data_IF_371616947201
#
_entry.id   IF_371616947201
#
_cell.length_a   1.000
_cell.length_b   1.000
_cell.length_c   1.000
_cell.angle_alpha   90.00
_cell.angle_beta   90.00
_cell.angle_gamma   90.00
#
_symmetry.space_group_name_H-M   'P 1'
#
loop_
_entity.id
_entity.type
_entity.pdbx_description
1 polymer ?
#
# COMPACT_ATOMS: atom_id res chain seq x y z
N UNK A 1 -24.61 51.01 12.97
CA UNK A 1 -24.72 49.79 12.47
C UNK A 1 -23.05 49.02 12.95
N UNK A 2 -23.19 47.48 13.28
CA UNK A 2 -21.82 46.82 13.73
C UNK A 2 -21.92 46.57 12.14
N UNK A 3 -20.65 47.06 11.07
CA UNK A 3 -20.32 46.41 10.05
C UNK A 3 -19.84 45.46 10.21
N UNK A 4 -20.12 44.22 10.25
CA UNK A 4 -19.02 43.03 10.19
C UNK A 4 -18.16 43.11 8.91
N UNK A 5 -16.90 43.10 9.61
CA UNK A 5 -15.97 43.39 8.36
C UNK A 5 -15.87 42.01 7.47
N UNK A 6 -15.30 42.33 5.99
CA UNK A 6 -16.35 41.52 5.65
C UNK A 6 -15.29 39.88 5.00
N UNK A 7 -15.72 38.96 5.03
CA UNK A 7 -14.72 37.31 5.18
C UNK A 7 -13.79 37.78 3.81
N UNK A 8 -12.04 37.46 4.79
CA UNK A 8 -11.13 37.77 3.76
C UNK A 8 -11.36 36.53 2.60
N UNK A 9 -11.44 37.19 1.19
CA UNK A 9 -11.20 35.83 0.70
C UNK A 9 -10.38 34.90 0.62
N UNK A 10 -11.18 33.95 0.18
CA UNK A 10 -10.57 32.53 0.56
C UNK A 10 -9.50 32.63 -0.65
N UNK A 11 -8.42 32.50 -1.24
CA UNK A 11 -7.34 32.37 -2.08
C UNK A 11 -7.05 31.20 -1.88
N UNK A 12 -7.75 29.83 -3.27
CA UNK A 12 -6.99 28.98 -3.44
C UNK A 12 -5.65 28.50 -3.49
N UNK A 13 -5.23 27.93 -1.96
CA UNK A 13 -3.59 27.82 -1.77
C UNK A 13 -3.05 26.42 -1.68
N UNK A 14 -1.97 26.46 -2.58
CA UNK A 14 -1.41 24.98 -2.36
C UNK A 14 -0.07 24.95 -1.80
N UNK A 15 0.70 24.19 -1.24
CA UNK A 15 1.85 23.86 -0.67
C UNK A 15 3.12 23.74 -1.93
N UNK A 16 3.80 24.39 -2.84
CA UNK A 16 4.25 24.29 -3.49
C UNK A 16 5.94 24.59 -2.64
N UNK A 17 6.64 22.98 -2.78
CA UNK A 17 8.12 23.82 -2.82
C UNK A 17 8.82 24.70 -3.41
N UNK A 18 9.48 25.32 -3.16
CA UNK A 18 10.08 26.29 -3.95
C UNK A 18 11.44 25.49 -3.79
N UNK A 19 12.79 25.82 -4.93
CA UNK A 19 14.04 25.38 -4.80
C UNK A 19 14.66 26.54 -3.40
N UNK A 20 15.30 26.43 -2.23
CA UNK A 20 15.81 27.48 -1.09
C UNK A 20 16.69 28.17 -2.01
N UNK A 21 17.70 29.05 -0.95
CA UNK A 21 19.11 29.29 -1.78
C UNK A 21 19.99 28.54 -1.11
N UNK A 22 20.98 28.22 -1.72
CA UNK A 22 21.75 27.26 -1.76
C UNK A 22 23.06 28.00 -0.55
N UNK A 23 22.74 27.55 0.39
CA UNK A 23 23.36 28.09 1.77
C UNK A 23 24.35 26.62 2.95
N UNK A 24 25.16 27.44 3.50
CA UNK A 24 25.45 26.14 4.63
C UNK A 24 24.58 26.40 5.57
N UNK A 25 24.96 25.94 6.70
CA UNK A 25 23.69 25.40 7.86
C UNK A 25 24.01 25.70 9.43
N UNK A 26 23.88 26.59 10.34
CA UNK A 26 24.35 27.11 11.26
C UNK A 26 23.79 25.80 12.08
N UNK A 27 24.85 24.68 13.00
CA UNK A 27 24.46 23.99 13.77
C UNK A 27 23.17 24.34 14.54
N UNK A 28 22.02 23.52 15.06
CA UNK A 28 21.15 24.21 15.85
C UNK A 28 22.26 23.45 17.45
N UNK A 29 21.83 24.31 18.20
CA UNK A 29 22.63 24.23 19.79
C UNK A 29 21.05 23.46 20.64
N UNK A 30 20.84 21.88 20.75
CA UNK A 30 20.50 20.84 21.25
C UNK A 30 19.18 21.19 20.61
N UNK A 31 19.16 20.95 18.96
CA UNK A 31 17.91 21.08 17.92
C UNK A 31 16.67 22.37 18.21
N UNK A 32 17.73 23.58 19.09
CA UNK A 32 16.81 24.46 18.70
C UNK A 32 16.98 25.54 17.48
N UNK A 33 16.22 26.30 16.62
CA UNK A 33 16.72 26.57 15.70
C UNK A 33 16.85 28.44 16.07
N UNK A 34 16.47 28.46 17.27
CA UNK A 34 16.84 30.23 17.08
C UNK A 34 18.19 30.31 17.99
N UNK A 35 19.15 29.03 18.36
CA UNK A 35 20.06 29.06 18.99
C UNK A 35 21.57 28.26 18.22
N UNK A 36 21.72 29.27 17.00
CA UNK A 36 22.87 28.93 16.34
C UNK A 36 24.02 29.03 16.76
N UNK A 37 24.81 27.75 16.52
CA UNK A 37 25.89 27.52 16.77
C UNK A 37 27.07 27.83 15.59
N UNK A 38 28.44 27.14 15.55
CA UNK A 38 29.01 26.85 14.10
C UNK A 38 28.41 27.17 12.86
N UNK A 39 28.60 27.51 11.97
CA UNK A 39 28.26 26.96 10.63
C UNK A 39 28.64 26.01 10.09
N UNK A 40 27.90 24.85 9.78
CA UNK A 40 28.16 23.74 9.20
C UNK A 40 28.49 23.73 7.86
N UNK A 41 29.89 23.79 7.02
CA UNK A 41 30.14 23.85 5.62
C UNK A 41 28.86 22.42 4.76
N UNK A 42 28.48 22.67 3.96
CA UNK A 42 27.98 21.47 2.71
C UNK A 42 29.07 20.51 2.86
N UNK A 43 28.85 19.59 3.18
CA UNK A 43 29.71 18.32 3.11
C UNK A 43 28.75 17.08 3.23
N UNK A 44 29.20 15.49 2.89
CA UNK A 44 29.20 14.59 3.18
C UNK A 44 29.23 13.97 4.51
N UNK A 45 28.02 13.18 5.01
CA UNK A 45 28.22 12.62 6.30
C UNK A 45 29.85 11.91 6.55
N UNK A 46 30.37 12.01 7.87
CA UNK A 46 31.57 12.10 8.03
C UNK A 46 31.94 10.27 7.81
N UNK A 47 31.18 9.40 8.31
CA UNK A 47 30.86 8.24 7.50
C UNK A 47 30.51 7.54 5.86
N UNK A 48 30.20 8.82 5.48
CA UNK A 48 30.72 8.56 3.87
C UNK A 48 32.06 9.50 3.39
N UNK A 49 32.76 9.76 3.83
CA UNK A 49 34.11 10.90 3.94
C UNK A 49 34.32 12.06 4.10
N UNK A 50 32.79 12.77 4.59
CA UNK A 50 33.07 13.89 4.99
C UNK A 50 33.40 14.93 4.26
N UNK A 51 33.38 14.65 2.36
CA UNK A 51 34.36 15.90 1.82
C UNK A 51 33.18 16.72 1.64
N UNK A 52 33.94 17.77 1.08
CA UNK A 52 33.15 19.19 0.80
C UNK A 52 31.94 18.55 -0.52
N UNK A 53 30.93 18.86 -0.80
CA UNK A 53 30.06 19.35 -2.25
C UNK A 53 30.65 19.32 -3.22
N UNK A 54 30.72 18.88 -4.40
CA UNK A 54 31.73 19.41 -5.25
C UNK A 54 31.36 20.75 -6.17
N UNK A 55 30.10 21.15 -5.99
CA UNK A 55 29.42 22.27 -6.60
C UNK A 55 28.81 23.04 -5.70
N UNK A 56 29.72 24.47 -5.22
CA UNK A 56 29.14 25.36 -4.12
C UNK A 56 27.90 26.21 -4.41
N UNK A 57 27.71 25.99 -5.94
CA UNK A 57 26.05 27.11 -6.54
C UNK A 57 25.19 25.89 -6.54
N UNK A 58 25.21 24.44 -6.34
CA UNK A 58 24.15 23.27 -5.82
C UNK A 58 24.05 22.78 -4.62
N UNK A 59 22.82 22.39 -4.44
CA UNK A 59 22.46 22.16 -3.04
C UNK A 59 23.13 20.87 -2.62
N UNK A 60 24.31 20.29 -3.37
CA UNK A 60 24.60 18.74 -3.85
C UNK A 60 23.49 17.26 -3.73
N UNK A 61 22.18 17.72 -4.09
CA UNK A 61 21.52 16.61 -3.89
C UNK A 61 21.68 16.00 -5.19
N UNK A 62 22.06 16.44 -6.26
CA UNK A 62 22.28 15.75 -7.49
C UNK A 62 24.10 14.90 -7.59
N UNK A 63 24.82 15.73 -6.67
CA UNK A 63 26.28 14.99 -6.24
C UNK A 63 25.11 13.52 -5.47
N UNK A 64 24.51 13.45 -4.09
CA UNK A 64 24.00 12.39 -3.55
C UNK A 64 23.58 11.83 -4.35
N UNK A 65 22.49 12.29 -4.66
CA UNK A 65 21.99 10.91 -6.15
C UNK A 65 22.79 9.99 -6.86
N UNK A 66 23.51 10.86 -7.32
CA UNK A 66 24.72 10.13 -8.22
C UNK A 66 25.69 9.32 -7.42
N UNK A 67 26.08 9.50 -6.43
CA UNK A 67 26.98 8.97 -5.47
C UNK A 67 25.75 7.42 -5.12
N UNK A 68 24.72 7.83 -4.63
CA UNK A 68 23.93 6.75 -4.38
C UNK A 68 23.65 5.34 -5.26
N UNK A 69 23.23 6.06 -6.66
CA UNK A 69 23.48 5.26 -7.79
C UNK A 69 24.77 4.63 -8.69
N UNK A 70 25.55 5.45 -7.91
CA UNK A 70 26.97 4.69 -8.53
C UNK A 70 27.68 3.27 -7.73
N UNK A 71 27.11 3.09 -6.60
CA UNK A 71 26.76 2.58 -5.79
C UNK A 71 26.78 1.29 -5.98
N UNK A 72 27.81 0.15 -5.71
CA UNK A 72 27.21 -1.32 -6.21
C UNK A 72 26.25 -2.38 -5.78
N UNK A 73 26.00 -1.76 -4.32
CA UNK A 73 24.61 -2.15 -3.89
C UNK A 73 23.49 -1.76 -4.70
N UNK A 74 23.12 -0.42 -5.15
CA UNK A 74 22.27 0.45 -5.89
C UNK A 74 21.52 -0.51 -6.67
N UNK A 75 22.00 -1.33 -7.43
CA UNK A 75 21.16 -2.35 -8.27
C UNK A 75 20.38 -3.53 -7.23
N UNK A 76 21.30 -4.12 -6.51
CA UNK A 76 21.07 -5.25 -5.82
C UNK A 76 20.06 -5.30 -4.88
N UNK A 77 19.48 -3.99 -4.45
CA UNK A 77 18.45 -3.45 -3.40
C UNK A 77 17.45 -2.82 -4.33
N UNK A 78 17.43 -2.19 -5.30
CA UNK A 78 16.48 -2.02 -6.61
C UNK A 78 15.91 -3.61 -6.85
N UNK A 79 16.95 -4.26 -7.28
CA UNK A 79 16.09 -5.43 -7.92
C UNK A 79 15.57 -6.36 -6.98
N UNK A 80 16.22 -6.74 -5.32
CA UNK A 80 15.48 -7.07 -4.32
C UNK A 80 14.20 -6.66 -3.84
N UNK A 81 13.84 -5.13 -3.95
CA UNK A 81 12.83 -4.88 -4.13
C UNK A 81 11.43 -5.14 -5.13
N UNK A 82 12.06 -4.98 -6.08
CA UNK A 82 10.95 -5.63 -6.99
C UNK A 82 10.95 -7.04 -7.03
N UNK A 83 11.81 -7.28 -7.02
CA UNK A 83 11.49 -9.22 -6.65
C UNK A 83 10.58 -9.36 -5.22
N UNK A 84 10.81 -8.62 -4.47
CA UNK A 84 9.83 -8.81 -3.13
C UNK A 84 8.46 -8.38 -3.27
N UNK A 85 7.90 -7.29 -3.92
CA UNK A 85 6.93 -6.71 -4.09
C UNK A 85 5.70 -7.79 -5.18
N UNK A 86 6.70 -9.46 -6.24
CA UNK A 86 5.99 -10.15 -6.61
C UNK A 86 6.07 -11.01 -6.01
N UNK A 87 6.87 -11.69 -5.48
CA UNK A 87 7.08 -12.96 -4.48
C UNK A 87 6.82 -13.12 -2.84
N UNK A 88 6.03 -11.25 -2.75
CA UNK A 88 5.91 -11.61 -0.99
C UNK A 88 7.36 -11.15 0.00
N UNK A 89 8.52 -11.85 -0.55
CA UNK A 89 9.70 -12.01 0.65
C UNK A 89 11.09 -11.46 -0.64
N UNK A 90 11.59 -10.49 -0.20
CA UNK A 90 13.00 -10.71 -0.70
C UNK A 90 13.94 -11.66 -1.00
N UNK A 91 14.74 -11.35 -1.62
CA UNK A 91 16.26 -12.33 -2.11
C UNK A 91 17.07 -12.10 -0.81
N UNK A 92 16.67 -11.11 -0.52
CA UNK A 92 17.27 -10.60 1.24
C UNK A 92 16.18 -9.99 1.84
N UNK A 93 15.90 -10.96 3.56
CA UNK A 93 14.89 -10.84 3.58
C UNK A 93 14.22 -9.33 4.98
N UNK A 94 15.35 -8.76 4.40
CA UNK A 94 15.73 -7.52 4.67
C UNK A 94 16.32 -6.34 4.03
N UNK A 95 14.42 -6.05 3.75
CA UNK A 95 14.94 -4.81 2.38
C UNK A 95 15.69 -3.96 2.10
N UNK A 96 15.66 -2.80 3.84
CA UNK A 96 16.44 -1.91 4.11
C UNK A 96 17.67 -2.19 5.05
N UNK A 97 18.35 -3.00 4.85
CA UNK A 97 19.99 -3.54 5.51
C UNK A 97 20.19 -4.40 4.87
N UNK A 98 21.60 -4.08 3.43
CA UNK A 98 22.04 -5.13 3.02
C UNK A 98 23.78 -5.32 3.75
N UNK A 99 23.30 -4.65 4.72
CA UNK A 99 25.05 -4.45 5.88
C UNK A 99 24.93 -5.57 6.53
N UNK A 100 26.11 -5.69 7.22
CA UNK A 100 26.20 -6.92 8.55
C UNK A 100 25.45 -6.68 9.40
N UNK A 101 24.56 -6.25 9.48
CA UNK A 101 23.28 -6.32 10.22
C UNK A 101 22.03 -7.08 9.66
N UNK A 102 22.24 -6.98 8.18
CA UNK A 102 20.96 -7.44 7.18
C UNK A 102 21.45 -8.93 6.80
N UNK A 103 20.05 -9.68 6.40
CA UNK A 103 20.29 -10.68 6.30
C UNK A 103 21.05 -11.43 4.77
N UNK A 104 21.38 -12.37 5.03
CA UNK A 104 22.39 -13.29 3.88
C UNK A 104 21.41 -13.08 2.61
N UNK A 105 21.73 -13.31 1.55
CA UNK A 105 20.83 -13.46 0.29
C UNK A 105 20.47 -15.29 0.45
N UNK A 106 19.20 -15.31 0.11
CA UNK A 106 18.74 -16.92 0.19
C UNK A 106 19.02 -17.36 -1.10
N UNK A 107 19.45 -16.75 -2.51
CA UNK A 107 20.30 -17.01 -3.60
C UNK A 107 20.80 -15.82 -3.96
N UNK A 108 21.96 -15.95 -3.58
CA UNK A 108 23.78 -14.94 -4.08
C UNK A 108 23.49 -14.74 -5.34
N UNK A 109 23.03 -15.69 -6.81
CA UNK A 109 23.44 -16.02 -7.80
C UNK A 109 22.24 -15.30 -8.84
N UNK A 110 20.91 -15.63 -7.87
CA UNK A 110 19.81 -14.99 -8.42
C UNK A 110 19.77 -13.66 -8.23
N UNK A 111 20.17 -13.11 -6.93
CA UNK A 111 20.01 -11.70 -6.50
C UNK A 111 21.60 -10.71 -8.02
N UNK A 112 22.45 -11.64 -7.80
CA UNK A 112 23.00 -10.74 -8.91
C UNK A 112 22.79 -11.00 -10.21
N UNK A 113 21.98 -11.51 -10.85
CA UNK A 113 21.51 -12.03 -11.94
C UNK A 113 20.36 -10.87 -12.49
N UNK A 114 19.59 -10.80 -11.44
CA UNK A 114 18.60 -9.28 -11.46
C UNK A 114 19.50 -8.39 -11.57
N UNK A 115 19.87 -8.12 -10.94
CA UNK A 115 21.09 -6.54 -10.72
C UNK A 115 21.54 -6.49 -11.71
N UNK A 116 22.32 -7.35 -12.59
CA UNK A 116 22.41 -7.43 -13.95
C UNK A 116 21.63 -7.17 -14.78
N UNK A 117 20.67 -7.43 -14.99
CA UNK A 117 19.20 -7.39 -16.16
C UNK A 117 19.02 -5.64 -15.49
N UNK A 118 18.73 -5.43 -14.52
CA UNK A 118 19.07 -3.51 -14.30
C UNK A 118 20.06 -2.79 -15.16
N UNK A 119 21.15 -3.30 -14.39
CA UNK A 119 22.42 -2.28 -15.52
C UNK A 119 22.25 -2.52 -16.97
N UNK A 120 21.80 -3.74 -17.39
CA UNK A 120 22.20 -4.21 -18.53
C UNK A 120 21.05 -3.25 -19.01
N UNK A 121 19.91 -3.24 -18.85
CA UNK A 121 18.46 -2.34 -19.31
C UNK A 121 18.48 -1.04 -18.78
N UNK A 122 19.47 0.05 -18.81
CA UNK A 122 19.88 1.42 -18.16
C UNK A 122 18.62 1.49 -16.94
N UNK A 123 18.58 0.73 -15.71
CA UNK A 123 17.66 0.40 -14.90
C UNK A 123 16.04 1.20 -15.26
N UNK A 124 15.75 0.37 -16.36
CA UNK A 124 14.19 -0.04 -16.38
C UNK A 124 13.93 -0.97 -15.73
N UNK A 125 12.63 -0.43 -15.24
CA UNK A 125 12.22 -1.60 -14.06
C UNK A 125 11.68 -2.57 -14.72
N UNK A 126 10.22 -2.11 -15.95
CA UNK A 126 9.29 -3.14 -16.61
C UNK A 126 10.17 -4.24 -17.18
N UNK A 127 11.13 -4.10 -18.39
CA UNK A 127 11.85 -5.48 -18.60
C UNK A 127 12.16 -6.63 -17.11
N UNK A 128 12.58 -5.75 -15.86
CA UNK A 128 12.46 -6.80 -15.06
C UNK A 128 11.25 -7.57 -14.49
N UNK A 129 10.44 -6.41 -13.98
CA UNK A 129 8.70 -7.13 -13.91
C UNK A 129 8.41 -8.25 -14.59
N UNK A 130 8.43 -8.09 -15.64
CA UNK A 130 8.44 -9.34 -17.01
C UNK A 130 8.92 -10.28 -16.97
N UNK A 131 10.85 -9.85 -16.87
CA UNK A 131 11.27 -11.39 -16.05
C UNK A 131 10.98 -12.42 -15.25
N UNK A 132 10.59 -11.77 -13.97
CA UNK A 132 10.13 -12.50 -13.00
C UNK A 132 8.62 -13.02 -13.09
N UNK A 133 7.81 -12.26 -13.69
CA UNK A 133 6.51 -12.18 -13.83
C UNK A 133 6.34 -13.68 -14.96
N UNK A 134 7.36 -13.89 -15.99
CA UNK A 134 7.59 -14.97 -16.93
C UNK A 134 8.30 -15.88 -16.43
N UNK A 135 9.09 -16.02 -15.31
CA UNK A 135 9.69 -17.29 -14.34
C UNK A 135 9.04 -18.33 -13.61
N UNK A 136 9.60 -19.32 -14.16
CA UNK A 136 9.04 -20.79 -13.53
C UNK A 136 8.64 -20.77 -12.07
N UNK A 137 9.48 -19.85 -11.12
CA UNK A 137 9.22 -19.74 -9.83
C UNK A 137 7.85 -18.51 -9.73
N UNK A 138 7.77 -17.60 -10.15
CA UNK A 138 6.62 -16.85 -10.57
C UNK A 138 5.25 -17.94 -10.53
N UNK A 139 5.20 -18.45 -11.68
CA UNK A 139 3.91 -18.94 -12.12
C UNK A 139 4.22 -20.55 -11.73
N UNK A 140 4.73 -20.75 -10.39
CA UNK A 140 3.76 -21.73 -9.64
C UNK A 140 2.86 -21.89 -9.00
N UNK A 141 2.24 -22.93 -9.13
CA UNK A 141 0.62 -23.09 -7.99
C UNK A 141 1.09 -23.10 -6.90
N UNK A 142 0.17 -21.79 -6.35
CA UNK A 142 -0.08 -22.01 -4.38
C UNK A 142 -0.80 -23.56 -3.90
N UNK A 143 -0.94 -24.62 -4.92
CA UNK A 143 -1.32 -25.82 -3.90
C UNK A 143 -0.61 -26.46 -4.12
N UNK A 144 0.87 -26.01 -2.44
CA UNK A 144 1.55 -26.89 -1.87
C UNK A 144 1.43 -28.20 -1.71
N UNK A 145 2.16 -29.23 -1.72
CA UNK A 145 1.76 -30.89 -1.18
C UNK A 145 2.35 -30.32 0.24
N UNK A 146 1.60 -30.77 1.32
CA UNK A 146 2.05 -31.28 3.01
C UNK A 146 3.66 -31.54 2.97
N UNK A 147 4.37 -32.44 2.01
CA UNK A 147 5.35 -32.38 2.18
C UNK A 147 6.77 -30.99 1.93
N UNK A 148 6.14 -30.24 1.13
CA UNK A 148 6.67 -28.74 0.69
C UNK A 148 6.63 -28.13 1.69
N UNK A 149 5.37 -28.31 2.74
CA UNK A 149 5.63 -27.27 3.87
C UNK A 149 6.35 -27.63 4.70
N UNK A 150 6.10 -28.71 4.64
CA UNK A 150 7.21 -29.76 5.59
C UNK A 150 8.80 -29.60 5.89
N UNK A 151 9.22 -29.10 4.88
CA UNK A 151 10.34 -29.42 4.55
C UNK A 151 10.91 -27.60 4.39
N UNK A 152 10.32 -27.03 4.04
CA UNK A 152 10.58 -25.59 3.49
C UNK A 152 9.36 -24.75 3.89
N UNK A 153 8.95 -24.75 5.67
CA UNK A 153 7.78 -23.67 5.79
C UNK A 153 7.67 -22.54 5.46
N UNK A 154 8.94 -21.72 5.54
CA UNK A 154 8.71 -20.47 4.74
C UNK A 154 8.73 -20.24 3.49
N UNK A 155 8.91 -21.13 2.50
CA UNK A 155 9.01 -21.37 1.26
C UNK A 155 10.01 -20.85 0.73
N UNK A 156 11.21 -20.53 1.08
CA UNK A 156 12.55 -19.65 0.81
C UNK A 156 13.21 -20.10 -0.17
N UNK A 157 12.95 -21.44 -0.65
CA UNK A 157 13.30 -22.44 -2.14
C UNK A 157 12.25 -21.93 -3.14
N UNK A 158 10.71 -21.56 -2.72
CA UNK A 158 9.84 -20.75 -3.99
C UNK A 158 9.33 -22.67 -4.62
N UNK A 159 8.94 -23.29 -3.99
CA UNK A 159 8.92 -24.38 -4.06
C UNK A 159 6.83 -24.69 -4.88
N UNK A 160 6.49 -23.22 -4.30
CA UNK A 160 5.24 -23.11 -4.55
C UNK A 160 4.75 -21.61 -4.55
N UNK A 161 4.02 -21.22 -5.25
CA UNK A 161 3.49 -19.64 -4.96
C UNK A 161 2.94 -18.89 -3.38
N UNK A 162 3.41 -18.24 -2.84
CA UNK A 162 2.81 -17.87 -1.59
C UNK A 162 1.74 -17.22 -1.70
N UNK A 163 0.54 -17.16 -1.02
CA UNK A 163 -0.68 -16.50 -1.35
C UNK A 163 -0.21 -15.58 -0.62
N UNK A 164 -0.69 -14.40 -1.02
CA UNK A 164 -0.38 -12.73 -0.59
C UNK A 164 -1.84 -12.32 -0.08
N UNK A 165 -2.15 -12.28 1.22
CA UNK A 165 -3.08 -11.20 1.79
C UNK A 165 -3.41 -9.54 0.91
N UNK A 166 -4.36 -9.16 1.18
CA UNK A 166 -4.39 -7.73 0.36
C UNK A 166 -4.37 -6.67 1.39
N UNK A 167 -3.62 -6.10 1.15
CA UNK A 167 -3.28 -4.56 1.80
C UNK A 167 -4.61 -3.75 1.79
N UNK A 168 -4.57 -2.88 2.98
CA UNK A 168 -5.62 -1.96 3.38
C UNK A 168 -6.38 -1.76 2.32
N UNK A 169 -5.53 -0.93 1.32
CA UNK A 169 -5.94 -0.33 0.22
C UNK A 169 -6.22 -0.93 -0.79
N UNK A 170 -5.67 -2.30 -1.17
CA UNK A 170 -5.98 -3.01 -2.23
C UNK A 170 -7.57 -3.82 -1.78
N UNK A 171 -8.35 -4.10 -0.16
CA UNK A 171 -9.27 -4.64 0.36
C UNK A 171 -9.70 -3.21 0.14
N UNK A 172 -9.87 -2.36 0.48
CA UNK A 172 -10.87 -1.35 0.70
C UNK A 172 -11.08 -0.33 -1.29
N UNK A 173 -10.07 -0.57 -2.17
CA UNK A 173 -10.38 -0.49 -3.43
C UNK A 173 -11.16 -1.73 -4.07
N UNK A 174 -10.96 -2.93 -3.22
CA UNK A 174 -11.69 -3.86 -3.96
C UNK A 174 -13.13 -3.72 -3.94
N UNK A 175 -13.38 -3.17 -2.50
CA UNK A 175 -15.09 -2.85 -2.48
C UNK A 175 -15.73 -2.08 -2.98
N UNK A 176 -14.70 -0.85 -3.02
CA UNK A 176 -15.25 -0.06 -3.97
C UNK A 176 -15.78 -0.54 -5.62
N UNK A 177 -14.61 -1.32 -5.82
CA UNK A 177 -14.84 -1.70 -7.67
C UNK A 177 -16.09 -2.96 -7.93
N UNK A 178 -16.34 -4.14 -6.51
CA UNK A 178 -17.08 -4.88 -6.87
C UNK A 178 -18.56 -4.17 -6.37
N UNK A 179 -18.96 -2.73 -5.52
CA UNK A 179 -19.90 -2.18 -5.14
C UNK A 179 -20.51 -1.08 -6.67
N UNK A 180 -19.23 -0.93 -7.31
CA UNK A 180 -19.33 0.35 -8.53
C UNK A 180 -19.33 1.60 -8.19
N UNK A 181 -18.84 1.82 -6.62
CA UNK A 181 -19.18 2.77 -6.16
C UNK A 181 -17.44 3.38 -6.82
N UNK A 182 -16.63 3.20 -6.84
CA UNK A 182 -15.20 3.49 -7.40
C UNK A 182 -15.24 4.66 -7.98
N UNK A 183 -14.85 5.77 -7.85
CA UNK A 183 -14.33 7.14 -8.20
C UNK A 183 -12.96 6.99 -8.57
N UNK A 184 -12.34 6.87 -10.26
CA UNK A 184 -11.66 7.08 -10.89
C UNK A 184 -10.80 8.17 -10.98
N UNK A 185 -12.15 9.21 -10.61
CA UNK A 185 -11.16 11.01 -11.09
C UNK A 185 -9.88 11.19 -9.84
N UNK A 186 -9.15 11.43 -10.52
CA UNK A 186 -7.78 11.94 -10.25
C UNK A 186 -8.65 12.67 -8.07
N UNK A 187 -7.52 12.31 -7.38
CA UNK A 187 -8.26 13.18 -6.26
C UNK A 187 -7.84 14.82 -6.17
N UNK A 188 -8.71 15.35 -5.47
CA UNK A 188 -8.84 16.92 -5.40
C UNK A 188 -7.98 17.29 -4.05
N UNK A 189 -7.98 18.53 -3.49
CA UNK A 189 -7.79 19.32 -2.39
C UNK A 189 -8.59 18.67 -1.15
N UNK A 190 -8.55 17.79 -0.16
CA UNK A 190 -9.57 17.69 0.84
C UNK A 190 -10.20 18.79 1.28
N UNK A 191 -10.89 18.42 1.88
CA UNK A 191 -11.66 19.81 2.50
C UNK A 191 -11.41 20.40 4.07
N UNK A 192 -9.74 21.18 3.89
CA UNK A 192 -9.56 21.52 5.57
C UNK A 192 -10.19 22.60 5.91
N UNK A 193 -10.38 22.69 7.24
CA UNK A 193 -11.24 23.88 7.41
C UNK A 193 -10.26 25.42 7.38
N UNK A 194 -10.21 26.28 7.20
CA UNK A 194 -9.57 27.51 6.82
C UNK A 194 -8.41 27.88 8.02
N UNK A 195 -7.15 28.07 7.35
CA UNK A 195 -6.16 28.16 8.14
C UNK A 195 -5.93 29.08 9.13
N UNK A 196 -7.04 29.97 9.19
CA UNK A 196 -7.23 31.40 10.48
C UNK A 196 -7.86 29.91 11.42
N UNK A 197 -8.42 29.11 11.29
CA UNK A 197 -9.22 27.97 12.72
C UNK A 197 -8.46 27.82 12.86
N UNK A 198 -6.83 27.03 12.68
CA UNK A 198 -6.04 26.21 13.04
C UNK A 198 -5.62 26.40 14.46
N UNK A 199 -5.43 25.23 15.17
CA UNK A 199 -5.14 25.51 16.80
C UNK A 199 -4.16 23.85 17.08
N UNK A 200 -3.95 23.44 15.87
CA UNK A 200 -3.38 22.50 16.16
C UNK A 200 -1.88 22.47 16.82
N UNK A 201 -1.33 20.75 17.72
CA UNK A 201 -0.24 21.36 18.63
C UNK A 201 -0.07 19.56 18.65
N UNK A 202 1.14 19.12 19.02
CA UNK A 202 2.03 18.17 19.87
C UNK A 202 0.98 17.24 20.08
N UNK A 203 0.19 18.20 21.03
CA UNK A 203 -1.00 17.38 22.48
C UNK A 203 -1.85 17.40 21.97
N UNK A 204 -2.63 18.28 20.69
CA UNK A 204 -3.98 18.43 20.12
C UNK A 204 -3.82 18.32 18.58
N UNK A 205 -3.31 17.24 18.08
CA UNK A 205 -2.91 17.08 16.96
C UNK A 205 -4.25 17.05 15.73
N UNK A 206 -4.04 17.24 14.01
CA UNK A 206 -4.95 17.12 13.30
C UNK A 206 -5.72 15.92 13.26
N UNK A 207 -7.11 15.82 13.59
CA UNK A 207 -8.21 14.56 13.08
C UNK A 207 -8.93 14.58 12.22
N UNK A 208 -9.11 14.33 11.11
CA UNK A 208 -9.85 14.34 9.96
C UNK A 208 -9.94 12.88 9.31
N UNK A 209 -11.18 12.29 9.09
CA UNK A 209 -11.73 11.19 8.27
C UNK A 209 -12.42 12.00 7.36
N UNK A 210 -11.76 11.89 6.00
CA UNK A 210 -12.65 12.45 4.86
C UNK A 210 -13.15 11.44 4.38
N UNK A 211 -14.52 11.04 4.38
CA UNK A 211 -15.28 10.38 3.50
C UNK A 211 -15.04 10.12 1.74
N UNK A 212 -15.20 9.71 1.09
CA UNK A 212 -14.32 9.12 -0.50
C UNK A 212 -14.49 8.06 -1.04
N UNK A 213 -15.10 8.07 -2.04
CA UNK A 213 -15.11 6.83 -2.96
C UNK A 213 -13.74 6.84 -4.05
N UNK A 214 -13.12 7.65 -3.65
CA UNK A 214 -11.48 7.54 -5.11
C UNK A 214 -10.55 6.62 -4.18
N UNK A 215 -9.74 6.52 -5.34
CA UNK A 215 -8.88 5.12 -4.98
C UNK A 215 -8.06 5.73 -3.57
N UNK A 216 -7.99 4.40 -2.72
CA UNK A 216 -7.29 4.44 -1.43
C UNK A 216 -5.79 5.63 -1.33
N UNK A 217 -5.48 5.69 -2.25
CA UNK A 217 -3.96 6.42 -2.72
C UNK A 217 -4.15 7.86 -2.68
N UNK A 218 -5.55 8.73 -2.84
CA UNK A 218 -6.09 9.47 -2.20
C UNK A 218 -6.82 9.71 -0.79
N UNK A 219 -6.69 9.17 -0.19
CA UNK A 219 -6.78 9.01 1.15
C UNK A 219 -5.89 10.30 2.06
N UNK A 220 -6.52 11.12 2.92
CA UNK A 220 -5.65 11.53 3.46
C UNK A 220 -5.01 11.07 4.66
N UNK A 221 -3.56 11.34 4.40
CA UNK A 221 -2.23 10.31 5.40
C UNK A 221 -1.63 11.78 6.45
N UNK A 222 -2.11 11.07 7.74
CA UNK A 222 -1.96 12.49 8.70
C UNK A 222 -0.96 11.54 9.72
N UNK A 223 -0.21 12.44 9.87
CA UNK A 223 1.48 12.25 10.67
C UNK A 223 1.15 11.42 11.75
N UNK A 224 0.08 11.98 12.63
CA UNK A 224 -0.38 11.61 13.77
C UNK A 224 -1.26 10.54 14.61
N UNK A 225 -2.14 10.68 13.78
CA UNK A 225 -3.53 10.06 14.02
C UNK A 225 -3.55 9.35 11.98
N UNK A 226 -3.39 7.92 12.57
CA UNK A 226 -3.71 7.15 11.42
C UNK A 226 -5.24 7.12 10.80
N UNK A 227 -5.88 6.70 9.82
CA UNK A 227 -6.85 6.60 9.71
C UNK A 227 -7.38 5.10 10.15
N UNK A 228 -9.06 4.87 11.13
CA UNK A 228 -8.83 4.17 11.72
C UNK A 228 -8.87 2.34 10.82
N UNK A 229 -9.19 2.63 9.31
CA UNK A 229 -9.71 1.58 8.64
C UNK A 229 -7.99 1.13 8.15
N UNK A 230 -7.38 2.05 7.72
CA UNK A 230 -6.02 1.67 7.40
C UNK A 230 -5.31 1.38 8.73
N UNK A 231 -5.70 1.56 10.00
CA UNK A 231 -4.69 1.48 11.33
C UNK A 231 -5.29 -0.28 11.82
N UNK A 232 -6.57 -0.41 11.28
CA UNK A 232 -7.25 -2.01 11.69
C UNK A 232 -6.20 -2.84 10.52
N UNK A 233 -6.35 -2.48 9.19
CA UNK A 233 -5.60 -3.63 8.10
C UNK A 233 -4.45 -3.01 7.79
N UNK A 234 -3.39 -2.98 8.97
CA UNK A 234 -2.10 -3.13 8.91
C UNK A 234 -1.08 -1.93 7.78
N UNK A 235 -2.10 -0.94 7.24
CA UNK A 235 -1.50 -0.04 6.78
C UNK A 235 -0.02 0.88 7.09
N UNK A 236 0.69 1.77 6.27
CA UNK A 236 2.37 1.89 6.97
C UNK A 236 1.64 3.03 8.10
N UNK A 237 2.58 2.82 8.84
CA UNK A 237 3.13 3.57 9.74
C UNK A 237 3.74 5.28 8.90
N UNK A 238 3.04 6.28 9.06
CA UNK A 238 3.69 7.95 8.21
C UNK A 238 5.00 8.35 9.22
N UNK A 239 5.01 7.87 10.05
CA UNK A 239 6.25 8.15 10.99
C UNK A 239 7.44 7.32 11.22
N UNK A 240 7.27 5.95 10.05
CA UNK A 240 8.14 5.19 9.81
C UNK A 240 8.41 4.49 8.75
N UNK A 241 9.62 4.19 8.41
CA UNK A 241 10.23 3.42 7.24
C UNK A 241 9.03 2.16 7.31
N UNK A 242 8.47 1.85 6.18
CA UNK A 242 7.96 0.19 6.06
C UNK A 242 8.29 -0.29 5.18
N UNK A 243 9.44 -1.30 5.08
CA UNK A 243 10.37 -2.28 4.08
C UNK A 243 9.37 -3.11 3.88
N UNK A 244 8.80 -3.23 4.35
CA UNK A 244 7.43 -4.81 4.05
C UNK A 244 6.10 -4.72 4.75
N UNK A 245 5.47 -4.90 3.57
CA UNK A 245 3.52 -4.29 4.15
C UNK A 245 3.71 -5.63 5.43
N UNK A 246 3.33 -5.35 6.72
CA UNK A 246 2.89 -6.45 7.78
C UNK A 246 1.52 -6.89 7.36
N UNK A 247 1.08 -7.81 7.58
CA UNK A 247 -0.19 -8.86 7.72
C UNK A 247 -0.84 -9.35 8.73
N UNK A 248 -1.18 -8.83 9.35
CA UNK A 248 -1.32 -9.11 10.64
C UNK A 248 -3.06 -9.95 10.43
N UNK A 249 -3.73 -11.45 11.14
CA UNK A 249 -4.98 -11.69 11.15
C UNK A 249 -5.24 -11.66 12.84
N UNK A 250 -6.03 -10.58 12.49
CA UNK A 250 -6.87 -10.50 14.19
C UNK A 250 -8.08 -10.27 14.49
N UNK A 251 -8.87 -10.97 15.43
CA UNK A 251 -10.45 -10.60 15.44
C UNK A 251 -10.99 -9.64 15.52
N UNK A 252 -10.12 -7.94 15.48
CA UNK A 252 -10.86 -6.89 15.29
C UNK A 252 -10.50 -6.76 13.65
N UNK A 253 -10.41 -7.43 12.88
CA UNK A 253 -10.56 -7.31 11.53
C UNK A 253 -11.75 -8.20 11.48
N UNK A 254 -11.90 -9.53 11.55
CA UNK A 254 -13.37 -10.04 11.83
C UNK A 254 -14.68 -9.53 11.97
N UNK A 255 -14.37 -8.84 13.09
CA UNK A 255 -15.71 -7.91 13.91
C UNK A 255 -15.67 -6.86 13.08
N UNK A 256 -14.72 -6.18 12.12
CA UNK A 256 -15.22 -5.00 11.00
C UNK A 256 -15.98 -5.33 10.05
N UNK A 257 -15.88 -6.53 9.72
CA UNK A 257 -16.76 -7.45 8.41
C UNK A 257 -17.93 -7.70 9.37
N UNK A 258 -18.19 -8.33 10.22
CA UNK A 258 -19.45 -8.21 10.98
C UNK A 258 -20.21 -7.20 11.17
N UNK A 259 -19.81 -5.98 11.50
CA UNK A 259 -20.44 -5.12 11.98
C UNK A 259 -20.36 -3.14 11.24
N UNK A 260 -19.36 -3.12 10.56
CA UNK A 260 -19.28 -2.05 9.87
C UNK A 260 -20.13 -1.84 8.96
N UNK A 261 -20.90 -0.04 9.21
CA UNK A 261 -21.98 0.18 8.35
C UNK A 261 -21.27 0.22 6.85
N UNK A 262 -20.10 1.08 6.26
CA UNK A 262 -19.63 1.09 5.29
C UNK A 262 -19.15 -0.42 4.69
N UNK A 263 -18.79 -1.52 5.17
CA UNK A 263 -18.55 -2.72 4.59
C UNK A 263 -19.51 -3.30 4.46
N UNK A 264 -20.96 -3.48 5.10
CA UNK A 264 -22.96 -3.61 5.31
C UNK A 264 -22.97 -2.81 3.87
N UNK A 265 -22.77 -1.43 3.57
CA UNK A 265 -23.48 -0.75 2.35
C UNK A 265 -22.82 -1.07 1.20
N UNK A 266 -21.37 -1.29 1.38
CA UNK A 266 -20.32 -1.84 -0.53
C UNK A 266 -21.14 -3.79 -0.34
N UNK A 267 -21.53 -4.61 0.47
CA UNK A 267 -21.91 -5.71 0.43
C UNK A 267 -23.53 -5.60 -0.21
N UNK A 268 -24.05 -4.53 0.17
CA UNK A 268 -25.70 -4.14 -0.36
C UNK A 268 -25.62 -3.90 -1.40
N UNK A 269 -25.07 -3.20 -2.04
CA UNK A 269 -24.64 -2.08 -3.01
C UNK A 269 -24.10 -3.44 -4.30
N UNK A 270 -22.79 -4.18 -3.90
CA UNK A 270 -23.22 -5.50 -4.69
C UNK A 270 -23.94 -6.58 -4.84
N UNK A 271 -25.01 -6.85 -4.47
CA UNK A 271 -26.37 -7.74 -3.71
C UNK A 271 -26.82 -6.86 -5.25
N UNK A 272 -27.03 -5.63 -4.59
CA UNK A 272 -28.27 -4.89 -6.04
C UNK A 272 -27.57 -4.81 -7.89
N UNK A 273 -26.21 -4.66 -7.38
CA UNK A 273 -25.00 -4.48 -8.83
C UNK A 273 -25.89 -6.50 -9.56
N UNK A 274 -25.92 -6.84 -8.80
CA UNK A 274 -26.08 -9.04 -9.36
C UNK A 274 -27.62 -8.50 -9.86
N UNK A 275 -28.55 -8.28 -9.04
CA UNK A 275 -30.06 -8.75 -8.61
C UNK A 275 -30.73 -7.75 -10.09
N UNK A 276 -29.44 -7.07 -10.70
CA UNK A 276 -29.87 -6.23 -12.01
C UNK A 276 -29.45 -6.69 -12.84
N UNK A 277 -28.41 -8.19 -12.92
CA UNK A 277 -27.99 -8.80 -14.14
C UNK A 277 -29.09 -10.18 -14.20
N UNK A 278 -30.36 -9.97 -14.71
CA UNK A 278 -30.88 -11.32 -14.57
C UNK A 278 -31.07 -11.72 -16.00
N UNK A 279 -30.98 -13.57 -16.12
CA UNK A 279 -31.62 -14.09 -15.14
C UNK A 279 -31.04 -14.84 -13.94
N UNK A 280 -31.27 -15.84 -12.93
CA UNK A 280 -30.45 -15.94 -11.56
C UNK A 280 -29.25 -17.13 -11.91
N UNK A 281 -29.53 -17.78 -12.53
CA UNK A 281 -28.20 -18.81 -12.94
C UNK A 281 -27.12 -18.03 -13.35
N UNK A 282 -27.14 -17.51 -14.28
CA UNK A 282 -26.01 -16.58 -14.60
C UNK A 282 -25.68 -15.71 -13.19
N UNK A 283 -26.39 -15.17 -12.25
CA UNK A 283 -26.19 -14.49 -11.15
C UNK A 283 -24.70 -14.89 -10.60
N UNK A 284 -24.93 -16.32 -10.01
CA UNK A 284 -23.89 -16.91 -9.21
C UNK A 284 -22.62 -16.50 -10.30
N UNK A 285 -22.66 -17.36 -11.07
CA UNK A 285 -21.69 -17.29 -12.17
C UNK A 285 -20.84 -15.82 -11.84
N UNK A 286 -21.99 -14.62 -12.48
CA UNK A 286 -21.32 -13.24 -11.97
C UNK A 286 -20.87 -12.93 -10.97
N UNK A 287 -21.52 -13.57 -9.59
CA UNK A 287 -21.11 -12.63 -8.68
C UNK A 287 -19.80 -13.55 -8.34
N UNK A 288 -19.28 -14.75 -8.96
CA UNK A 288 -17.64 -15.55 -8.51
C UNK A 288 -17.22 -14.88 -9.66
N UNK A 289 -17.61 -15.01 -10.60
CA UNK A 289 -16.50 -13.66 -11.71
C UNK A 289 -16.25 -12.71 -10.89
N UNK A 290 -17.04 -11.57 -10.76
CA UNK A 290 -16.93 -10.64 -9.96
C UNK A 290 -15.77 -10.32 -8.74
N UNK A 291 -15.60 -11.25 -7.69
CA UNK A 291 -15.28 -11.68 -6.49
C UNK A 291 -14.33 -11.89 -6.47
N UNK A 292 -14.10 -13.33 -7.13
CA UNK A 292 -13.27 -14.28 -7.52
C UNK A 292 -12.09 -14.57 -8.88
N UNK A 293 -12.53 -13.71 -10.02
CA UNK A 293 -12.42 -13.69 -11.30
C UNK A 293 -12.48 -15.12 -11.90
N UNK A 294 -13.47 -16.08 -11.49
CA UNK A 294 -13.49 -17.79 -12.27
C UNK A 294 -14.93 -17.77 -12.13
N UNK A 295 -15.42 -18.82 -12.34
CA UNK A 295 -16.10 -19.41 -12.25
C UNK A 295 -16.58 -20.23 -10.91
N UNK A 296 -18.14 -20.12 -10.20
CA UNK A 296 -17.82 -21.29 -9.32
C UNK A 296 -17.35 -23.02 -9.27
N UNK A 297 -17.21 -23.83 -8.56
CA UNK A 297 -17.50 -25.26 -8.84
C UNK A 297 -18.79 -25.65 -8.74
N UNK A 298 -19.07 -26.82 -9.19
CA UNK A 298 -20.70 -27.54 -8.77
C UNK A 298 -20.93 -27.55 -7.28
N UNK A 299 -19.88 -27.72 -6.45
CA UNK A 299 -19.76 -27.84 -5.08
C UNK A 299 -20.35 -26.25 -4.81
N UNK A 300 -19.57 -25.74 -5.04
CA UNK A 300 -19.97 -23.91 -4.81
C UNK A 300 -21.07 -23.29 -5.25
N UNK A 301 -21.57 -24.12 -6.07
CA UNK A 301 -23.64 -23.87 -6.84
C UNK A 301 -23.97 -24.60 -6.25
N UNK A 302 -23.62 -25.53 -5.44
CA UNK A 302 -25.02 -26.23 -4.95
C UNK A 302 -24.62 -25.57 -3.28
N UNK A 303 -23.76 -25.16 -2.51
CA UNK A 303 -23.72 -24.52 -1.14
C UNK A 303 -24.62 -23.09 -1.11
N UNK A 304 -24.14 -22.12 -2.24
CA UNK A 304 -25.17 -21.05 -2.92
C UNK A 304 -26.19 -21.28 -2.92
N UNK A 305 -26.61 -21.73 -3.73
CA UNK A 305 -28.00 -21.80 -3.93
C UNK A 305 -28.86 -22.79 -2.64
N UNK A 306 -28.26 -23.76 -2.02
CA UNK A 306 -28.77 -24.23 -0.61
C UNK A 306 -29.11 -22.86 0.58
N UNK A 307 -28.10 -22.02 0.47
CA UNK A 307 -27.86 -20.56 1.50
C UNK A 307 -29.07 -20.07 1.04
N UNK A 308 -29.17 -19.51 -0.52
CA UNK A 308 -30.46 -18.97 -1.23
C UNK A 308 -31.82 -19.38 -0.92
N UNK A 309 -31.88 -20.73 -0.70
CA UNK A 309 -32.98 -21.13 -0.82
C UNK A 309 -33.40 -21.52 0.88
N UNK A 310 -32.99 -21.61 1.51
CA UNK A 310 -32.57 -21.95 3.45
C UNK A 310 -33.23 -20.07 4.03
N UNK A 311 -32.17 -19.57 3.76
CA UNK A 311 -32.23 -18.21 4.24
C UNK A 311 -33.33 -17.52 3.99
N UNK A 312 -34.13 -16.58 5.65
CA UNK A 312 -35.60 -16.09 5.63
C UNK A 312 -35.21 -15.40 5.04
N UNK A 313 -35.78 -14.25 4.63
CA UNK A 313 -35.81 -13.04 3.77
C UNK A 313 -36.39 -12.58 2.69
N UNK A 314 -36.46 -11.52 1.91
CA UNK A 314 -36.72 -11.36 0.50
C UNK A 314 -35.26 -11.68 -0.22
N UNK A 315 -35.88 -11.94 -1.47
CA UNK A 315 -34.49 -12.32 -2.47
C UNK A 315 -33.43 -11.22 -2.65
N UNK A 316 -33.99 -10.07 -2.19
CA UNK A 316 -32.69 -8.89 -1.78
C UNK A 316 -31.85 -9.23 -0.87
N UNK A 317 -32.71 -9.32 0.07
CA UNK A 317 -32.06 -9.60 1.55
C UNK A 317 -30.90 -11.01 1.48
N UNK A 318 -31.20 -11.93 1.02
CA UNK A 318 -30.52 -13.23 0.88
C UNK A 318 -29.65 -12.74 -0.22
N UNK A 319 -29.28 -12.08 -1.11
CA UNK A 319 -28.53 -11.57 -2.13
C UNK A 319 -27.32 -10.48 -1.42
N UNK A 320 -28.03 -10.14 -0.59
CA UNK A 320 -27.01 -9.25 1.19
C UNK A 320 -26.30 -10.11 1.96
N UNK A 321 -26.76 -10.86 2.33
CA UNK A 321 -26.05 -11.53 3.30
C UNK A 321 -25.41 -12.77 2.70
N UNK A 322 -25.34 -12.96 1.46
CA UNK A 322 -24.73 -14.07 0.48
C UNK A 322 -23.18 -13.11 0.08
N UNK A 323 -23.20 -11.48 -0.38
CA UNK A 323 -22.69 -10.57 -0.70
C UNK A 323 -21.74 -10.73 0.39
N UNK A 324 -22.55 -10.25 1.58
CA UNK A 324 -21.38 -9.98 3.09
C UNK A 324 -20.72 -11.43 3.28
N UNK A 325 -21.15 -12.03 3.21
CA UNK A 325 -20.43 -13.67 3.82
C UNK A 325 -19.21 -13.70 2.35
N UNK A 326 -19.33 -13.70 1.28
CA UNK A 326 -18.04 -13.95 0.26
C UNK A 326 -16.92 -12.77 0.24
N UNK A 327 -17.74 -11.36 0.26
CA UNK A 327 -16.60 -10.30 0.54
C UNK A 327 -16.25 -10.18 1.56
N UNK A 328 -16.11 -10.72 3.02
CA UNK A 328 -15.54 -10.99 3.83
C UNK A 328 -14.73 -12.70 3.80
N UNK A 329 -14.33 -13.44 3.05
CA UNK A 329 -14.37 -15.10 2.39
C UNK A 329 -12.61 -14.21 2.57
N UNK A 330 -12.14 -15.57 2.33
CA UNK A 330 -10.54 -15.53 2.42
C UNK A 330 -10.04 -15.58 0.92
N UNK A 331 -11.23 -16.26 0.18
CA UNK A 331 -10.72 -16.27 -1.24
C UNK A 331 -10.98 -14.67 -1.73
N UNK A 332 -11.82 -13.72 -0.95
CA UNK A 332 -11.74 -12.31 -1.70
C UNK A 332 -10.50 -11.48 -1.06
N UNK A 333 -10.07 -11.95 0.13
CA UNK A 333 -8.82 -10.87 1.32
C UNK A 333 -7.54 -11.91 0.36
N UNK A 334 -7.21 -12.74 -0.04
CA UNK A 334 -6.09 -13.26 -0.51
C UNK A 334 -5.82 -12.89 -2.28
N UNK A 335 -4.50 -13.31 -2.67
CA UNK A 335 -4.14 -13.12 -4.31
C UNK A 335 -3.53 -14.45 -4.13
N UNK A 336 -3.43 -15.35 -5.09
CA UNK A 336 -2.81 -16.91 -4.97
C UNK A 336 -2.42 -17.34 -6.19
#
# INVERSE_FOLDING_TARGET
GNLTPPTPLTIPVAYAVTEGAVSDAALQLRGDPEQAGENIPRRWLEIFGGTPTQNPQQSGRVDLASWITSHPLFARVLANRVWQWHVGQGVVATPNDFGSRGSVPSHPKLLEFLASQLVANNYRIKPLHRLIMLSDAYQRSSHASKAAHQQDPNNKWLSYFSPRRLTAEEIRDSLLVVSKELDSVPGEAHPFPPESTWNFSQHAPFNAVYQTNKRSVYMMVQRQRRHPFLSLFDGPDPNTSSPVRQQTTVPTQALYFLNDELFHSYANLTASRILASYPANPMIDELYQLLFQRLPTEAETDITLQFINTYDGTDEQKWQALSRILLSSNEFLYVD
#
